data_IF_328572125472
#
_entry.id   IF_328572125472
#
_cell.length_a   1.000
_cell.length_b   1.000
_cell.length_c   1.000
_cell.angle_alpha   90.00
_cell.angle_beta   90.00
_cell.angle_gamma   90.00
#
_symmetry.space_group_name_H-M   'P 1'
#
loop_
_entity.id
_entity.type
_entity.pdbx_description
1 polymer ?
#
# COMPACT_ATOMS: atom_id res chain seq x y z
N UNK A 1 13.52 19.25 -3.27
CA UNK A 1 12.21 19.09 -3.78
C UNK A 1 11.63 18.00 -4.35
N UNK A 2 10.86 17.71 -3.15
CA UNK A 2 10.24 16.31 -3.40
C UNK A 2 9.62 16.11 -4.94
N UNK A 3 9.95 15.31 -5.54
CA UNK A 3 8.93 14.54 -6.51
C UNK A 3 7.78 14.53 -6.71
N UNK A 4 6.69 15.11 -6.53
CA UNK A 4 5.43 15.09 -5.87
C UNK A 4 4.37 14.03 -7.05
N UNK A 5 5.59 14.11 -8.36
CA UNK A 5 4.66 13.78 -9.60
C UNK A 5 4.79 11.80 -9.90
N UNK A 6 6.35 12.35 -9.20
CA UNK A 6 6.75 10.63 -8.77
C UNK A 6 6.00 9.26 -8.14
N UNK A 7 5.47 10.42 -7.02
CA UNK A 7 4.95 9.28 -5.99
C UNK A 7 3.19 9.28 -6.02
N UNK A 8 3.02 10.41 -6.82
CA UNK A 8 1.24 10.00 -7.46
C UNK A 8 1.38 8.86 -8.47
N UNK A 9 2.23 8.85 -9.47
CA UNK A 9 2.51 8.15 -10.72
C UNK A 9 2.62 6.43 -9.92
N UNK A 10 3.55 6.41 -8.85
CA UNK A 10 3.17 5.03 -8.54
C UNK A 10 2.32 4.58 -7.40
N UNK A 11 1.52 5.08 -6.92
CA UNK A 11 0.53 5.15 -6.07
C UNK A 11 -0.81 4.53 -7.36
N UNK A 12 -0.67 5.01 -8.32
CA UNK A 12 -1.49 5.06 -9.20
C UNK A 12 -1.61 3.93 -10.51
N UNK A 13 -0.21 3.17 -10.43
CA UNK A 13 0.07 2.43 -11.01
C UNK A 13 -0.01 0.66 -10.45
N UNK A 14 0.61 0.86 -8.78
CA UNK A 14 0.32 0.05 -8.38
C UNK A 14 -1.01 -0.38 -7.81
N UNK A 15 -1.79 1.27 -7.63
CA UNK A 15 -3.63 0.44 -7.20
C UNK A 15 -4.21 0.06 -8.61
N UNK A 16 -4.10 0.54 -9.38
CA UNK A 16 -4.40 -0.56 -10.54
C UNK A 16 -4.29 -1.43 -11.04
N UNK A 17 -2.84 -2.01 -10.35
CA UNK A 17 -2.42 -3.54 -10.41
C UNK A 17 -3.04 -4.44 -9.05
N UNK A 18 -2.93 -3.69 -8.05
CA UNK A 18 -3.34 -4.67 -6.98
C UNK A 18 -4.91 -4.48 -5.98
N UNK A 19 -5.65 -3.12 -6.45
CA UNK A 19 -7.04 -2.04 -6.14
C UNK A 19 -6.53 -2.27 -4.48
N UNK A 20 -5.18 -1.83 -4.21
CA UNK A 20 -4.40 -1.08 -2.93
C UNK A 20 -3.87 0.05 -2.95
N UNK A 21 -3.91 0.90 -2.39
CA UNK A 21 -3.34 2.39 -2.09
C UNK A 21 -1.89 1.93 -1.63
N UNK A 22 -0.31 2.37 -2.02
CA UNK A 22 0.69 1.79 -1.85
C UNK A 22 0.76 3.39 -1.25
N UNK A 23 2.04 2.80 -0.58
CA UNK A 23 2.44 4.15 0.32
C UNK A 23 3.82 4.42 -0.07
N UNK A 24 4.12 5.86 -0.40
CA UNK A 24 5.36 6.13 -1.21
C UNK A 24 6.62 5.83 -0.17
N UNK A 25 6.00 6.14 1.35
CA UNK A 25 7.25 6.41 2.63
C UNK A 25 6.85 4.98 3.21
N UNK A 26 6.92 3.69 2.89
CA UNK A 26 6.75 2.57 3.64
C UNK A 26 6.84 2.56 5.25
N UNK A 27 8.16 3.38 5.21
CA UNK A 27 8.59 3.54 6.86
C UNK A 27 7.79 4.52 7.64
N UNK A 28 6.95 5.54 6.79
CA UNK A 28 6.19 6.31 7.78
C UNK A 28 5.41 4.93 8.39
N UNK A 29 4.35 5.30 9.24
CA UNK A 29 3.37 4.30 10.28
C UNK A 29 2.34 4.91 9.76
N UNK A 30 1.64 3.62 9.20
CA UNK A 30 -0.11 3.76 8.36
C UNK A 30 -0.74 2.91 9.34
N UNK A 31 -1.54 3.00 10.47
CA UNK A 31 -2.44 2.05 10.89
C UNK A 31 -3.67 1.61 10.32
N UNK A 32 -4.10 0.67 10.91
CA UNK A 32 -5.63 0.16 11.12
C UNK A 32 -6.58 1.24 11.62
N UNK A 33 -7.88 1.99 11.34
CA UNK A 33 -8.08 2.71 12.17
C UNK A 33 -7.83 4.09 12.08
N UNK A 34 -6.47 4.19 10.89
CA UNK A 34 -6.30 5.93 10.92
C UNK A 34 -7.48 6.45 9.67
N UNK A 35 -7.98 7.72 10.05
CA UNK A 35 -9.05 8.44 9.47
C UNK A 35 -8.04 9.78 9.05
N UNK A 36 -8.39 10.39 8.16
CA UNK A 36 -7.65 11.07 7.35
C UNK A 36 -8.17 11.43 5.61
N UNK A 37 -7.33 12.66 4.88
CA UNK A 37 -7.84 12.19 3.74
C UNK A 37 -6.70 11.87 2.89
N UNK A 38 -7.10 11.95 1.76
CA UNK A 38 -5.85 11.79 0.70
C UNK A 38 -5.35 12.78 0.10
N UNK A 39 -3.89 13.45 -0.16
CA UNK A 39 -3.28 14.77 -0.56
C UNK A 39 -3.45 14.44 -2.28
N UNK A 40 -3.92 15.16 -2.89
CA UNK A 40 -3.88 15.25 -4.27
C UNK A 40 -3.07 15.42 -4.82
N UNK A 41 -1.86 16.14 -3.98
CA UNK A 41 -0.99 16.55 -4.80
C UNK A 41 0.51 15.74 -4.59
N UNK A 42 0.45 15.09 -3.63
CA UNK A 42 1.67 14.10 -3.21
C UNK A 42 0.95 12.13 -3.53
N UNK A 43 -0.30 12.25 -3.71
CA UNK A 43 -1.11 11.20 -3.43
C UNK A 43 -1.22 9.85 -2.03
N UNK A 44 -0.37 11.01 -1.34
CA UNK A 44 0.06 10.45 0.35
C UNK A 44 -1.56 10.43 0.97
N UNK A 45 -1.31 9.63 1.88
CA UNK A 45 -2.53 9.73 3.17
C UNK A 45 -2.07 10.48 4.68
N UNK A 46 -2.58 11.46 4.40
CA UNK A 46 -2.64 12.77 5.94
C UNK A 46 -3.45 12.14 6.73
N UNK A 47 -2.89 11.46 8.04
CA UNK A 47 -3.40 11.40 8.83
C UNK A 47 -4.27 12.37 10.27
N UNK A 48 -5.54 12.22 9.84
CA UNK A 48 -5.79 13.15 10.95
C UNK A 48 -5.88 12.80 12.65
N UNK A 49 -6.27 10.89 12.90
CA UNK A 49 -6.78 10.80 14.08
C UNK A 49 -6.98 9.10 13.72
N UNK A 50 -7.10 8.21 15.06
CA UNK A 50 -7.47 6.79 14.88
C UNK A 50 -8.49 6.56 15.48
N UNK A 51 -9.30 5.48 14.82
CA UNK A 51 -10.36 5.09 15.91
C UNK A 51 -10.40 4.69 17.20
N UNK A 52 -9.67 3.97 17.26
CA UNK A 52 -9.35 3.10 18.09
C UNK A 52 -8.65 3.75 19.02
N UNK A 53 -7.98 5.25 18.97
CA UNK A 53 -7.00 5.80 20.07
C UNK A 53 -8.00 7.07 20.56
N UNK A 54 -8.74 7.55 19.25
CA UNK A 54 -9.13 8.94 19.46
C UNK A 54 -10.86 8.48 20.30
N UNK A 55 -10.75 8.16 21.26
CA UNK A 55 -12.13 8.28 22.38
C UNK A 55 -12.78 9.33 22.37
N UNK A 56 -12.69 10.61 22.11
CA UNK A 56 -13.04 11.54 22.14
C UNK A 56 -14.33 12.05 20.79
N UNK A 57 -13.87 11.38 19.51
CA UNK A 57 -15.06 11.37 18.45
C UNK A 57 -16.30 10.89 18.38
N UNK A 58 -16.11 9.78 19.68
CA UNK A 58 -17.88 9.00 19.62
C UNK A 58 -18.78 9.93 20.55
N UNK A 59 -19.76 10.41 20.33
CA UNK A 59 -21.02 10.83 21.64
C UNK A 59 -21.91 9.54 22.03
N UNK A 60 -22.10 8.45 21.36
CA UNK A 60 -22.74 7.57 21.68
C UNK A 60 -21.29 6.49 22.32
N UNK A 61 -21.70 5.81 23.58
CA UNK A 61 -21.02 4.89 24.36
C UNK A 61 -21.06 3.83 23.33
N UNK A 62 -22.67 3.43 23.25
CA UNK A 62 -22.34 1.80 22.27
C UNK A 62 -21.74 2.00 20.98
N UNK A 63 -21.22 2.95 20.33
CA UNK A 63 -20.32 2.95 19.14
C UNK A 63 -18.92 3.31 19.80
N UNK A 64 -18.74 3.54 20.90
CA UNK A 64 -16.96 3.68 21.29
C UNK A 64 -16.91 2.25 21.80
N UNK A 65 -18.04 1.47 22.78
CA UNK A 65 -17.85 0.39 23.30
C UNK A 65 -17.37 -0.67 22.00
N UNK A 66 -18.35 -0.61 20.86
CA UNK A 66 -18.04 -1.75 19.80
C UNK A 66 -17.17 -1.63 18.91
N UNK A 67 -16.39 -0.19 19.33
CA UNK A 67 -14.73 -0.31 18.61
C UNK A 67 -13.96 -1.04 19.57
N UNK A 68 -13.99 -0.85 21.36
CA UNK A 68 -13.04 -1.20 21.97
C UNK A 68 -13.37 -2.66 21.79
N UNK A 69 -14.77 -3.25 21.67
CA UNK A 69 -14.71 -4.76 21.45
C UNK A 69 -14.34 -5.77 20.15
N UNK A 70 -13.69 -4.53 19.07
CA UNK A 70 -13.69 -5.21 17.84
C UNK A 70 -12.08 -4.54 17.06
N UNK A 71 -11.23 -4.89 18.48
CA UNK A 71 -9.93 -4.78 17.61
C UNK A 71 -9.42 -5.16 16.41
N UNK A 72 -8.77 -4.47 15.49
CA UNK A 72 -8.36 -4.67 14.68
C UNK A 72 -7.44 -6.50 15.16
N UNK A 73 -7.73 -7.38 13.81
CA UNK A 73 -7.41 -8.33 13.46
C UNK A 73 -6.06 -8.62 12.92
N UNK A 74 -5.32 -9.54 13.00
CA UNK A 74 -3.24 -10.05 12.36
C UNK A 74 -4.22 -11.39 11.48
N UNK A 75 -3.80 -11.08 10.22
CA UNK A 75 -3.70 -12.58 9.26
C UNK A 75 -2.94 -13.29 9.07
N UNK A 76 -2.06 -14.02 8.71
CA UNK A 76 -1.54 -14.96 8.13
C UNK A 76 -0.55 -14.84 7.64
N UNK A 77 0.99 -14.64 7.67
CA UNK A 77 1.97 -14.06 7.15
C UNK A 77 2.19 -14.81 6.20
N UNK A 78 2.27 -14.33 4.76
CA UNK A 78 2.83 -14.72 3.31
C UNK A 78 4.25 -14.61 3.27
N UNK A 79 4.89 -15.84 2.29
CA UNK A 79 6.25 -15.60 1.82
C UNK A 79 6.76 -14.22 1.48
N UNK A 80 6.27 -14.14 0.20
CA UNK A 80 5.86 -12.95 -1.10
C UNK A 80 4.78 -12.09 -0.98
N UNK A 81 4.72 -10.79 -1.57
CA UNK A 81 3.83 -10.52 -2.44
C UNK A 81 4.63 -9.40 -3.48
N UNK A 82 3.74 -9.27 -4.39
CA UNK A 82 4.58 -8.97 -5.77
C UNK A 82 3.47 -8.55 -6.97
N UNK A 83 3.78 -6.86 -6.54
CA UNK A 83 2.61 -6.30 -7.64
C UNK A 83 3.51 -5.53 -8.61
N UNK A 84 2.84 -5.37 -10.17
CA UNK A 84 3.41 -4.85 -11.31
C UNK A 84 2.45 -4.40 -12.02
N UNK A 85 2.93 -2.99 -12.37
CA UNK A 85 2.10 -2.07 -13.25
C UNK A 85 1.56 -3.46 -14.36
N UNK A 86 0.45 -2.81 -15.47
CA UNK A 86 0.70 -3.20 -16.57
C UNK A 86 1.77 -3.67 -17.40
N UNK A 87 1.68 -4.24 -18.19
CA UNK A 87 3.42 -4.69 -19.25
C UNK A 87 4.75 -4.78 -18.74
N UNK A 88 4.75 -5.24 -17.16
CA UNK A 88 5.98 -5.49 -16.59
C UNK A 88 6.28 -7.12 -17.16
N UNK A 89 7.50 -7.16 -17.21
CA UNK A 89 7.67 -8.84 -17.45
C UNK A 89 8.33 -9.32 -16.43
N UNK A 90 8.45 -10.56 -15.81
CA UNK A 90 9.11 -11.12 -14.92
C UNK A 90 9.79 -11.79 -15.64
N UNK A 91 11.21 -11.94 -15.85
CA UNK A 91 12.12 -13.18 -15.95
C UNK A 91 13.16 -13.34 -14.98
N UNK A 92 13.60 -14.77 -15.07
CA UNK A 92 14.26 -15.21 -13.74
C UNK A 92 15.69 -14.23 -14.14
N UNK A 93 16.83 -14.57 -13.22
CA UNK A 93 17.87 -13.55 -12.69
C UNK A 93 19.01 -14.15 -13.93
N UNK A 94 19.45 -13.69 -14.50
CA UNK A 94 20.78 -13.95 -15.60
C UNK A 94 21.82 -14.72 -14.52
N UNK A 95 22.23 -15.66 -15.09
CA UNK A 95 23.01 -16.53 -14.46
C UNK A 95 24.35 -16.15 -14.28
N UNK A 96 24.85 -15.07 -15.26
CA UNK A 96 26.41 -14.50 -14.83
C UNK A 96 25.93 -13.48 -13.48
N UNK A 97 25.40 -13.20 -13.57
CA UNK A 97 24.51 -12.49 -12.44
C UNK A 97 25.22 -13.29 -10.35
N UNK A 98 24.57 -14.39 -10.43
CA UNK A 98 24.44 -15.59 -9.63
C UNK A 98 25.74 -16.11 -9.33
N UNK A 99 26.84 -16.29 -11.01
CA UNK A 99 28.36 -16.48 -10.85
C UNK A 99 29.51 -15.42 -10.20
N UNK A 100 28.59 -14.45 -10.37
CA UNK A 100 29.44 -13.27 -9.92
C UNK A 100 29.23 -12.92 -8.34
N UNK A 101 27.66 -13.81 -8.00
CA UNK A 101 27.17 -13.12 -6.06
C UNK A 101 27.05 -14.44 -6.00
N UNK A 102 27.33 -14.89 -5.19
CA UNK A 102 26.86 -16.32 -4.64
C UNK A 102 26.08 -16.29 -3.51
N UNK A 103 26.26 -15.01 -3.18
CA UNK A 103 24.70 -14.99 -2.00
C UNK A 103 22.82 -14.56 -2.84
N UNK A 104 23.44 -14.41 -4.05
CA UNK A 104 21.85 -14.70 -4.68
C UNK A 104 21.52 -16.04 -5.12
N UNK A 105 22.28 -17.04 -4.85
CA UNK A 105 21.86 -18.69 -5.40
C UNK A 105 20.81 -18.70 -4.36
N UNK A 106 20.57 -18.65 -2.91
CA UNK A 106 19.85 -18.86 -2.12
C UNK A 106 18.80 -17.82 -1.40
N UNK A 107 19.13 -16.59 -2.76
CA UNK A 107 17.92 -15.38 -2.24
C UNK A 107 16.64 -16.15 -2.18
N UNK A 108 15.57 -15.63 -0.77
CA UNK A 108 13.76 -15.38 -0.63
C UNK A 108 13.45 -15.35 -1.90
N UNK A 109 13.64 -14.30 -2.62
CA UNK A 109 13.30 -13.31 -3.25
C UNK A 109 14.44 -13.33 -4.39
N UNK A 110 14.25 -13.38 -5.43
CA UNK A 110 15.06 -12.75 -6.87
C UNK A 110 14.83 -12.56 -8.17
N UNK A 111 14.74 -12.15 -9.34
CA UNK A 111 14.13 -11.98 -10.16
C UNK A 111 14.57 -10.59 -11.35
N UNK A 112 14.12 -10.77 -12.28
CA UNK A 112 14.67 -9.76 -13.69
C UNK A 112 13.24 -9.46 -14.04
N UNK A 113 13.17 -7.96 -13.71
CA UNK A 113 11.28 -7.21 -14.37
C UNK A 113 11.91 -6.58 -15.68
N UNK A 114 11.27 -6.43 -16.58
CA UNK A 114 11.73 -5.98 -17.97
C UNK A 114 10.08 -5.25 -18.06
N UNK A 115 10.57 -3.61 -18.05
CA UNK A 115 9.17 -2.73 -18.36
C UNK A 115 9.15 -2.21 -19.83
N UNK A 116 8.15 -2.78 -20.63
CA UNK A 116 7.62 -2.85 -22.19
C UNK A 116 6.57 -1.03 -21.74
N UNK A 117 7.03 -0.04 -20.86
CA UNK A 117 6.58 1.34 -21.09
C UNK A 117 7.42 2.36 -20.15
N UNK A 118 7.69 3.30 -20.18
CA UNK A 118 8.54 4.57 -19.51
C UNK A 118 6.98 4.70 -18.18
N UNK A 119 5.94 3.92 -17.86
CA UNK A 119 5.11 3.83 -16.53
C UNK A 119 4.73 2.67 -16.29
N UNK A 120 6.16 2.41 -15.96
CA UNK A 120 6.05 1.17 -15.30
C UNK A 120 7.12 1.49 -13.29
N UNK A 121 5.88 0.17 -12.83
CA UNK A 121 6.10 0.14 -11.58
C UNK A 121 5.68 -1.02 -11.07
N UNK A 122 6.19 -1.22 -9.97
CA UNK A 122 6.77 -2.72 -9.00
C UNK A 122 7.18 -2.72 -7.99
N UNK A 123 6.44 -3.36 -6.85
CA UNK A 123 6.61 -3.17 -5.56
C UNK A 123 6.33 -5.01 -4.82
N UNK A 124 7.42 -4.91 -4.43
CA UNK A 124 8.04 -6.09 -3.80
C UNK A 124 8.04 -6.21 -2.27
N UNK A 125 6.92 -6.92 -1.38
CA UNK A 125 6.99 -7.15 0.28
C UNK A 125 7.90 -8.57 0.24
N UNK A 126 8.62 -8.69 1.52
CA UNK A 126 9.24 -10.29 1.97
C UNK A 126 8.57 -10.41 3.10
N UNK A 127 8.00 -11.51 3.15
CA UNK A 127 7.15 -11.84 4.40
C UNK A 127 6.15 -11.23 5.03
N UNK A 128 4.90 -10.99 4.29
CA UNK A 128 4.47 -9.35 4.54
C UNK A 128 3.33 -10.23 5.13
N UNK A 129 2.45 -9.59 6.16
CA UNK A 129 1.20 -10.01 6.71
C UNK A 129 -0.07 -8.77 6.41
N UNK A 130 -1.28 -8.53 6.83
CA UNK A 130 -1.91 -8.28 7.21
C UNK A 130 -2.96 -7.86 8.16
N UNK A 131 -2.66 -6.74 8.76
CA UNK A 131 -3.89 -6.01 9.90
C UNK A 131 -4.79 -5.55 9.66
N UNK A 132 -6.21 -6.34 10.25
CA UNK A 132 -7.50 -5.73 9.25
C UNK A 132 -8.58 -4.97 10.31
N UNK A 133 -9.65 -4.73 9.75
CA UNK A 133 -10.92 -4.20 10.87
C UNK A 133 -11.76 -6.18 9.93
N UNK A 134 -12.53 -6.32 10.99
CA UNK A 134 -13.59 -7.83 10.97
C UNK A 134 -14.26 -7.40 10.30
N UNK A 135 -14.88 -7.59 9.07
CA UNK A 135 -16.03 -7.15 8.03
C UNK A 135 -17.23 -7.60 9.16
N UNK A 136 -18.12 -6.57 8.64
CA UNK A 136 -19.40 -6.72 9.48
C UNK A 136 -19.60 -7.01 10.81
N UNK A 137 -18.53 -6.36 11.43
CA UNK A 137 -18.62 -5.85 13.14
C UNK A 137 -18.42 -4.36 13.48
N UNK A 138 -18.25 -3.29 12.22
CA UNK A 138 -17.81 -2.00 13.47
C UNK A 138 -17.84 -0.92 11.68
N UNK A 139 -18.06 -1.16 10.69
CA UNK A 139 -18.08 0.02 9.48
C UNK A 139 -19.36 0.43 9.50
N UNK A 140 -20.00 -0.48 9.81
CA UNK A 140 -21.75 0.20 9.61
C UNK A 140 -21.61 1.00 10.24
N UNK A 141 -21.74 0.76 11.57
CA UNK A 141 -22.07 1.57 13.34
C UNK A 141 -20.15 3.02 12.77
N UNK A 142 -19.85 2.83 12.01
CA UNK A 142 -18.93 4.48 12.00
C UNK A 142 -19.36 5.16 11.06
N UNK A 143 -20.56 4.99 10.32
CA UNK A 143 -21.47 5.62 9.58
C UNK A 143 -22.02 6.64 10.05
N UNK A 144 -22.09 6.31 11.64
CA UNK A 144 -22.71 7.83 12.89
C UNK A 144 -22.00 8.26 13.26
N UNK A 145 -20.75 8.56 13.03
CA UNK A 145 -19.30 9.12 13.92
C UNK A 145 -19.05 10.28 12.45
N UNK A 146 -19.92 11.44 13.22
CA UNK A 146 -19.47 12.83 12.54
C UNK A 146 -18.16 13.05 12.27
N UNK A 147 -17.30 12.80 12.85
CA UNK A 147 -15.69 12.99 12.62
C UNK A 147 -15.14 12.24 11.35
N UNK A 148 -16.29 11.12 10.72
CA UNK A 148 -15.63 10.56 10.10
C UNK A 148 -16.77 10.57 8.63
N UNK A 149 -17.25 11.57 9.03
CA UNK A 149 -17.98 12.48 7.60
C UNK A 149 -16.85 13.26 6.68
N UNK A 150 -17.02 12.55 5.35
CA UNK A 150 -16.26 13.47 4.12
C UNK A 150 -14.70 12.58 4.38
N UNK A 151 -14.21 11.85 5.57
CA UNK A 151 -12.98 10.92 5.76
C UNK A 151 -12.75 10.00 5.26
N UNK A 152 -11.29 9.53 4.74
CA UNK A 152 -11.31 7.84 4.61
C UNK A 152 -10.38 7.41 5.52
N UNK A 153 -10.57 6.52 5.56
CA UNK A 153 -10.49 5.66 6.46
C UNK A 153 -9.95 3.82 6.18
N UNK A 154 -8.50 4.10 6.84
CA UNK A 154 -7.61 2.92 7.12
C UNK A 154 -8.60 1.34 7.12
N UNK A 155 -9.18 0.32 6.47
CA UNK A 155 -9.34 -0.27 6.73
C UNK A 155 -8.42 -1.88 7.09
N UNK A 156 -7.59 -1.99 6.13
CA UNK A 156 -6.32 -2.79 6.08
C UNK A 156 -4.95 -2.46 5.70
N UNK A 157 -4.04 -2.78 6.74
CA UNK A 157 -2.84 -2.35 6.31
C UNK A 157 -1.90 -3.57 6.18
N UNK A 158 -1.03 -3.51 5.16
CA UNK A 158 0.08 -4.32 4.72
C UNK A 158 1.23 -4.56 5.13
N UNK A 159 2.04 -5.10 6.48
CA UNK A 159 3.03 -4.45 7.18
C UNK A 159 4.19 -5.93 6.24
N UNK A 160 5.14 -5.43 6.45
CA UNK A 160 6.77 -6.41 5.92
C UNK A 160 7.69 -6.13 6.92
N UNK A 161 8.97 -6.72 6.72
CA UNK A 161 10.02 -6.55 7.29
C UNK A 161 11.14 -6.42 6.35
N UNK A 162 10.53 -6.27 4.58
CA UNK A 162 11.46 -5.72 3.67
C UNK A 162 10.51 -5.12 2.64
N UNK A 163 10.93 -4.19 1.89
CA UNK A 163 9.84 -4.21 0.73
C UNK A 163 10.94 -3.74 -0.50
N UNK A 164 10.71 -3.51 -1.79
CA UNK A 164 11.03 -3.08 -2.85
C UNK A 164 10.20 -2.41 -3.58
N UNK A 165 10.23 -0.83 -3.69
CA UNK A 165 9.41 -0.23 -4.63
C UNK A 165 10.49 0.26 -5.54
N UNK A 166 9.74 0.07 -6.62
CA UNK A 166 10.39 0.69 -8.17
C UNK A 166 10.21 1.16 -9.11
N UNK A 167 10.24 2.66 -9.31
CA UNK A 167 9.34 3.33 -10.88
C UNK A 167 10.33 3.53 -11.87
N UNK A 168 9.62 2.99 -13.04
CA UNK A 168 11.07 2.72 -14.29
C UNK A 168 10.66 3.64 -15.12
N UNK A 169 11.90 3.91 -15.57
CA UNK A 169 12.17 5.41 -16.46
C UNK A 169 12.11 4.32 -18.19
N UNK A 170 11.93 3.08 -18.29
CA UNK A 170 12.18 2.21 -19.27
C UNK A 170 12.94 1.31 -19.53
N UNK A 171 12.94 0.84 -18.75
CA UNK A 171 14.16 -0.24 -18.87
C UNK A 171 14.29 -1.87 -18.24
N UNK A 172 15.16 -2.61 -18.25
CA UNK A 172 15.06 -3.67 -16.94
C UNK A 172 15.59 -3.65 -15.61
N UNK A 173 14.96 -4.20 -14.60
CA UNK A 173 15.66 -4.06 -13.86
C UNK A 173 15.94 -5.35 -12.75
N UNK A 174 17.00 -5.86 -12.13
CA UNK A 174 17.10 -7.04 -11.67
C UNK A 174 17.35 -6.72 -10.11
N UNK A 175 16.17 -7.41 -9.36
CA UNK A 175 16.50 -7.46 -7.46
C UNK A 175 16.43 -8.66 -7.13
N UNK A 176 17.20 -8.56 -5.49
CA UNK A 176 17.06 -9.88 -5.02
C UNK A 176 16.89 -9.55 -3.77
N UNK A 177 16.43 -9.92 -3.18
CA UNK A 177 16.91 -10.07 -1.50
C UNK A 177 17.42 -11.28 -0.75
N UNK A 178 19.13 -10.51 -0.07
CA UNK A 178 19.68 -11.38 0.23
C UNK A 178 20.25 -11.38 1.25
N UNK A 179 21.11 -12.21 1.80
CA UNK A 179 21.21 -12.55 3.35
C UNK A 179 20.14 -13.56 4.41
N UNK A 180 19.96 -13.74 5.51
CA UNK A 180 19.10 -14.38 6.08
C UNK A 180 18.86 -13.43 7.40
N UNK A 181 17.89 -14.03 7.77
CA UNK A 181 17.38 -13.50 9.14
C UNK A 181 18.51 -14.20 10.21
N UNK A 182 18.20 -13.07 11.30
CA UNK A 182 18.94 -13.82 12.42
C UNK A 182 17.92 -14.44 13.22
N UNK A 183 18.53 -15.96 13.45
CA UNK A 183 18.25 -17.13 14.27
C UNK A 183 18.45 -16.58 15.23
N UNK A 184 17.72 -16.64 16.65
CA UNK A 184 17.43 -16.72 17.67
C UNK A 184 18.89 -17.64 18.35
N UNK A 185 20.28 -16.97 18.19
CA UNK A 185 21.13 -17.91 18.43
C UNK A 185 20.80 -18.18 19.75
N UNK A 186 21.25 -19.49 21.01
CA UNK A 186 21.55 -19.51 22.29
C UNK A 186 22.54 -18.59 22.78
N UNK A 187 21.92 -18.16 24.10
CA UNK A 187 23.08 -17.67 24.83
C UNK A 187 24.45 -17.59 24.65
N UNK A 188 25.25 -16.90 24.62
CA UNK A 188 27.30 -17.40 24.66
C UNK A 188 27.62 -16.96 23.42
N UNK A 189 27.31 -16.85 22.01
CA UNK A 189 27.97 -16.41 20.98
C UNK A 189 27.74 -14.69 20.72
N UNK A 190 28.63 -14.49 21.04
CA UNK A 190 29.30 -12.84 20.71
C UNK A 190 29.99 -13.43 19.00
N UNK A 191 29.69 -13.00 17.85
CA UNK A 191 30.23 -13.09 16.94
C UNK A 191 29.83 -12.02 16.02
N UNK A 192 30.06 -10.77 16.36
CA UNK A 192 29.40 -8.78 15.76
C UNK A 192 29.86 -9.83 13.80
N UNK A 193 28.31 -10.58 13.07
CA UNK A 193 28.56 -10.74 12.06
C UNK A 193 27.11 -10.11 11.79
N UNK A 194 27.52 -8.96 10.82
CA UNK A 194 26.49 -8.01 10.63
C UNK A 194 25.51 -8.56 9.02
N UNK A 195 25.10 -10.02 9.58
CA UNK A 195 23.64 -10.43 8.86
C UNK A 195 22.38 -10.06 9.29
N UNK A 196 22.09 -8.98 8.15
CA UNK A 196 20.88 -8.50 7.93
C UNK A 196 20.42 -8.63 6.91
N UNK A 197 19.30 -9.13 6.30
CA UNK A 197 18.82 -8.95 5.03
C UNK A 197 18.98 -7.60 4.28
N UNK A 198 19.50 -7.73 2.99
CA UNK A 198 19.63 -6.52 2.03
C UNK A 198 19.27 -6.50 0.67
N UNK A 199 18.92 -5.55 -0.05
CA UNK A 199 18.24 -5.31 -1.30
C UNK A 199 19.50 -5.50 -1.93
N UNK A 200 19.85 -5.92 -2.93
CA UNK A 200 20.71 -6.40 -4.33
C UNK A 200 20.03 -6.21 -5.30
N UNK A 201 20.17 -5.04 -5.90
CA UNK A 201 20.44 -4.31 -7.26
C UNK A 201 20.74 -4.47 -8.24
N UNK A 202 20.54 -4.47 -9.63
CA UNK A 202 21.30 -4.43 -10.80
C UNK A 202 20.11 -3.45 -12.32
N UNK A 203 21.37 -2.95 -13.08
CA UNK A 203 20.46 -1.94 -14.00
C UNK A 203 19.43 -1.29 -13.46
N UNK A 204 19.42 -0.53 -11.90
CA UNK A 204 18.80 0.38 -11.83
C UNK A 204 18.54 2.02 -12.85
N UNK A 205 17.70 2.03 -13.26
CA UNK A 205 17.03 3.32 -14.29
C UNK A 205 15.82 3.66 -14.00
N UNK A 206 15.42 4.46 -12.78
CA UNK A 206 14.58 4.67 -12.56
C UNK A 206 15.06 4.97 -10.99
N UNK A 207 13.47 5.48 -10.28
CA UNK A 207 13.41 5.44 -9.16
C UNK A 207 13.30 4.15 -8.04
N UNK A 208 14.02 3.75 -7.42
CA UNK A 208 14.17 2.55 -6.40
C UNK A 208 14.53 3.25 -5.27
N UNK A 209 13.21 2.60 -4.32
CA UNK A 209 13.24 2.64 -2.65
C UNK A 209 13.04 1.25 -2.16
N UNK A 210 14.20 1.01 -1.24
CA UNK A 210 13.98 -0.23 -0.47
C UNK A 210 14.20 -0.24 1.15
N UNK A 211 13.91 -1.15 1.65
CA UNK A 211 14.14 -1.32 3.21
C UNK A 211 13.98 -1.94 3.31
N UNK A 212 14.65 -2.59 4.65
CA UNK A 212 15.07 -4.06 5.47
C UNK A 212 15.30 -4.01 7.33
N UNK A 213 14.33 -4.34 7.74
CA UNK A 213 14.61 -4.31 9.45
C UNK A 213 15.45 -5.15 9.26
N UNK A 214 16.39 -5.13 10.53
CA UNK A 214 17.35 -6.06 10.44
C UNK A 214 17.28 -6.78 11.63
N UNK A 215 16.41 -6.55 12.09
CA UNK A 215 15.50 -7.46 13.10
C UNK A 215 14.61 -8.62 12.99
N UNK A 216 14.24 -8.03 11.22
CA UNK A 216 13.08 -8.78 10.76
C UNK A 216 11.63 -8.74 11.91
N UNK A 217 11.22 -7.21 12.41
CA UNK A 217 10.48 -6.87 12.30
C UNK A 217 9.62 -6.23 11.22
N UNK A 218 8.15 -6.03 11.56
CA UNK A 218 7.08 -6.01 10.59
C UNK A 218 7.20 -4.54 11.17
N UNK A 219 8.28 -3.29 10.29
CA UNK A 219 8.37 -2.14 10.37
C UNK A 219 8.01 -1.11 9.62
N UNK A 220 7.53 -1.86 8.71
CA UNK A 220 7.49 -1.29 7.37
C UNK A 220 5.68 -1.47 6.90
N UNK A 221 5.22 -0.34 5.81
CA UNK A 221 3.49 -0.58 5.50
C UNK A 221 3.37 -0.04 4.45
N UNK A 222 3.44 -0.95 3.18
CA UNK A 222 4.12 -0.42 1.78
C UNK A 222 2.41 -0.57 1.06
N UNK A 223 1.99 -0.81 1.36
CA UNK A 223 0.05 -0.99 0.87
C UNK A 223 -0.46 -0.56 2.27
N UNK A 224 -2.23 -0.28 1.39
CA UNK A 224 -3.03 -0.50 2.50
C UNK A 224 -4.22 -0.45 1.82
N UNK A 225 -5.59 -0.26 2.33
CA UNK A 225 -6.72 -0.76 1.99
C UNK A 225 -7.35 0.86 2.85
N UNK A 226 -8.12 1.38 2.08
CA UNK A 226 -9.12 2.70 2.63
C UNK A 226 -10.46 2.80 1.57
N UNK A 227 -10.96 3.41 2.51
CA UNK A 227 -12.87 3.59 2.16
C UNK A 227 -13.15 4.77 2.82
N UNK A 228 -14.36 5.35 2.08
CA UNK A 228 -14.98 6.51 2.43
C UNK A 228 -16.38 6.05 2.77
N UNK A 229 -17.40 6.52 3.39
CA UNK A 229 -18.80 6.88 3.42
C UNK A 229 -19.24 6.86 2.15
N UNK A 230 -20.15 5.92 1.46
CA UNK A 230 -21.19 6.61 0.09
C UNK A 230 -21.74 7.41 0.71
N UNK A 231 -21.59 8.71 0.07
CA UNK A 231 -22.41 9.75 -0.53
C UNK A 231 -24.02 8.98 -1.26
N UNK A 232 -24.67 9.53 -0.57
CA UNK A 232 -26.51 9.35 -0.70
C UNK A 232 -25.93 10.82 -2.36
N UNK A 233 -26.11 9.91 -3.92
CA UNK A 233 -25.80 10.71 -4.68
C UNK A 233 -27.46 11.09 -5.07
N UNK A 234 -27.28 12.98 -5.37
CA UNK A 234 -28.92 13.54 -6.05
C UNK A 234 -29.25 12.90 -7.28
N UNK A 235 -28.04 12.63 -8.05
CA UNK A 235 -28.79 12.02 -9.27
C UNK A 235 -29.74 10.89 -8.98
N UNK A 236 -29.36 9.88 -8.24
CA UNK A 236 -29.99 8.82 -7.59
C UNK A 236 -31.13 9.20 -7.13
N UNK A 237 -31.73 10.42 -6.51
CA UNK A 237 -33.06 11.09 -6.38
C UNK A 237 -33.64 11.21 -7.73
N UNK A 238 -33.12 11.34 -9.15
CA UNK A 238 -33.89 11.80 -10.42
C UNK A 238 -34.28 10.85 -11.06
N UNK A 239 -33.51 9.64 -11.35
CA UNK A 239 -33.97 8.71 -12.32
C UNK A 239 -34.96 7.31 -12.45
N UNK A 240 -35.74 7.78 -10.83
CA UNK A 240 -36.95 7.02 -10.96
C UNK A 240 -36.19 5.24 -10.63
N UNK A 241 -35.11 4.99 -10.92
CA UNK A 241 -34.44 3.58 -10.58
C UNK A 241 -34.83 3.05 -9.17
N UNK A 242 -34.69 1.76 -8.58
CA UNK A 242 -34.87 1.21 -7.39
C UNK A 242 -33.46 1.71 -6.89
N UNK A 243 -33.69 2.21 -5.60
CA UNK A 243 -32.68 2.56 -4.56
C UNK A 243 -31.92 1.68 -4.65
N UNK A 244 -30.42 1.08 -4.94
CA UNK A 244 -29.55 0.23 -3.91
C UNK A 244 -30.21 0.64 -2.38
N UNK A 245 -30.49 -0.68 -2.00
CA UNK A 245 -30.71 -0.53 -0.59
C UNK A 245 -29.38 -0.97 -0.32
N UNK A 246 -28.52 -0.20 0.72
CA UNK A 246 -26.96 -0.01 1.31
C UNK A 246 -27.09 -0.80 2.72
N UNK A 247 -26.57 -1.96 2.99
CA UNK A 247 -26.54 -2.24 4.55
C UNK A 247 -25.24 -3.15 4.74
N UNK A 248 -24.76 -2.79 5.95
CA UNK A 248 -23.83 -3.34 6.94
C UNK A 248 -22.22 -2.47 6.32
N UNK A 249 -21.76 -3.25 5.98
CA UNK A 249 -20.12 -2.49 5.48
C UNK A 249 -20.36 -2.15 3.97
N UNK A 250 -21.46 -2.14 3.54
CA UNK A 250 -21.68 -1.82 2.08
C UNK A 250 -21.92 -0.19 2.09
N UNK A 251 -22.15 0.13 3.25
CA UNK A 251 -22.48 1.75 3.03
C UNK A 251 -20.79 2.30 3.07
N UNK A 252 -19.76 1.73 3.32
CA UNK A 252 -18.69 1.74 2.81
C UNK A 252 -18.18 1.48 1.22
N UNK A 253 -17.66 2.55 0.69
CA UNK A 253 -16.79 2.58 -1.13
C UNK A 253 -15.31 2.67 -0.84
N UNK A 254 -14.52 2.40 -1.65
CA UNK A 254 -13.07 2.12 -2.07
C UNK A 254 -13.40 3.54 -2.39
N UNK A 255 -11.79 4.20 -1.48
CA UNK A 255 -11.65 5.87 -2.44
C UNK A 255 -11.14 5.52 -3.53
N UNK A 256 -11.87 6.50 -4.46
CA UNK A 256 -11.35 7.20 -5.63
C UNK A 256 -9.84 8.10 -6.08
N UNK A 257 -8.91 7.74 -6.72
CA UNK A 257 -7.79 8.77 -6.55
C UNK A 257 -8.49 10.24 -6.73
N UNK A 258 -8.23 11.25 -6.11
CA UNK A 258 -8.73 12.40 -6.01
C UNK A 258 -8.01 13.59 -7.04
N UNK A 259 -7.14 12.70 -8.30
CA UNK A 259 -6.96 13.22 -9.93
C UNK A 259 -7.59 12.88 -10.50
N UNK A 260 -7.67 13.11 -11.78
CA UNK A 260 -7.84 12.82 -12.85
C UNK A 260 -6.91 11.68 -13.77
N UNK A 261 -7.28 11.10 -14.47
CA UNK A 261 -6.03 10.05 -15.58
C UNK A 261 -4.83 10.42 -15.81
N UNK A 262 -3.66 9.96 -14.83
CA UNK A 262 -2.77 10.73 -15.45
C UNK A 262 -1.63 10.13 -16.76
N UNK A 263 -1.11 10.54 -17.25
CA UNK A 263 -0.22 10.50 -18.33
C UNK A 263 0.78 9.71 -18.32
N UNK A 264 2.04 9.81 -19.03
CA UNK A 264 3.40 8.51 -19.01
C UNK A 264 4.01 9.46 -18.08
N UNK A 265 4.15 10.57 -17.90
CA UNK A 265 5.02 11.43 -16.80
C UNK A 265 4.40 11.52 -15.80
N UNK A 266 3.32 11.54 -15.42
CA UNK A 266 2.33 11.40 -14.05
C UNK A 266 1.61 12.57 -14.14
N UNK A 267 1.51 13.59 -14.62
CA UNK A 267 0.82 14.64 -15.16
C UNK A 267 -0.83 14.44 -15.59
N UNK A 268 -2.35 14.95 -14.81
CA UNK A 268 -3.64 14.64 -14.86
C UNK A 268 -3.68 14.82 -16.84
N UNK A 269 -4.19 14.19 -17.17
CA UNK A 269 -4.92 14.49 -18.81
C UNK A 269 -5.59 15.76 -18.18
N UNK A 270 -5.67 16.29 -19.58
CA UNK A 270 -6.57 17.60 -19.68
C UNK A 270 -7.79 17.35 -20.41
N UNK A 271 -8.75 16.21 -20.10
CA UNK A 271 -9.78 16.18 -20.57
C UNK A 271 -10.82 16.94 -20.48
N UNK A 272 -10.64 17.88 -21.79
CA UNK A 272 -11.24 19.45 -22.75
C UNK A 272 -12.77 18.69 -22.28
N UNK A 273 -13.72 18.89 -21.28
CA UNK A 273 -15.08 18.74 -21.60
C UNK A 273 -15.29 19.53 -22.46
N UNK A 274 -15.66 18.65 -23.82
CA UNK A 274 -16.03 19.47 -25.10
C UNK A 274 -17.87 19.60 -24.32
N UNK A 275 -17.83 21.19 -23.87
CA UNK A 275 -19.05 21.83 -23.72
C UNK A 275 -19.79 21.17 -25.29
N UNK A 276 -20.37 20.20 -25.14
CA UNK A 276 -21.58 20.57 -26.63
C UNK A 276 -22.54 21.61 -25.86
N UNK A 277 -22.11 22.37 -26.69
CA UNK A 277 -23.22 23.47 -26.96
C UNK A 277 -24.73 23.57 -27.08
#
# INVERSE_FOLDING_TARGET
MLDNTSSRKFIDLIRKASSKWASWDPGHEIKVGDYGKIDKISGEFDRKGNIYDDTHIYTDENIAKRVKDNPPKLASREDKYIATSPRVIRSDLESDAEAKVPELADAPIKGQWTFRSERGALLIMAHPCSSYIPAGTLLEHLTEVKALEDMALITQVFLCPAYSLYLSSGNVVSLALVGSYPIPTAPGDTVGSEHGLKWWDKNTTGLLRNGCDRKGKDSYTPLYTVKEIRKKSWLEFRRGLPRPVYEGDDLWSDVYPPWDPLDEEGNEDIIEDTVFE
#
